data_IF_015700736340
#
_entry.id   IF_015700736340
#
_cell.length_a   1.000
_cell.length_b   1.000
_cell.length_c   1.000
_cell.angle_alpha   90.00
_cell.angle_beta   90.00
_cell.angle_gamma   90.00
#
_symmetry.space_group_name_H-M   'P 1'
#
loop_
_entity.id
_entity.type
_entity.pdbx_description
1 polymer ?
#
# COMPACT_ATOMS: atom_id res chain seq x y z
N UNK A 1 5.77 25.05 -26.23
CA UNK A 1 5.32 23.62 -25.91
C UNK A 1 4.48 23.25 -23.68
N UNK A 2 4.06 22.86 -23.59
CA UNK A 2 3.91 22.76 -22.50
C UNK A 2 4.44 21.03 -22.25
N UNK A 3 5.30 21.46 -21.06
CA UNK A 3 6.15 20.02 -20.87
C UNK A 3 4.95 19.28 -19.94
N UNK A 4 5.42 17.92 -20.21
CA UNK A 4 5.11 16.75 -19.86
C UNK A 4 4.43 17.15 -18.54
N UNK A 5 3.31 16.36 -18.46
CA UNK A 5 2.47 16.30 -16.93
C UNK A 5 3.77 15.70 -16.03
N UNK A 6 4.41 16.53 -14.42
CA UNK A 6 5.08 15.55 -14.03
C UNK A 6 4.94 14.03 -13.53
N UNK A 7 3.57 13.56 -13.82
CA UNK A 7 3.11 12.35 -13.33
C UNK A 7 3.60 11.60 -14.51
N UNK A 8 3.75 11.52 -15.81
CA UNK A 8 4.15 10.96 -16.94
C UNK A 8 5.95 10.85 -16.78
N UNK A 9 6.58 12.04 -16.37
CA UNK A 9 7.54 12.02 -16.41
C UNK A 9 8.51 11.83 -15.13
N UNK A 10 7.83 11.82 -14.13
CA UNK A 10 8.21 10.55 -13.06
C UNK A 10 8.59 9.18 -13.34
N UNK A 11 7.68 9.03 -14.50
CA UNK A 11 8.07 7.16 -14.87
C UNK A 11 9.05 7.30 -15.65
N UNK A 12 9.75 8.15 -16.23
CA UNK A 12 10.70 8.32 -17.28
C UNK A 12 12.23 8.56 -15.99
N UNK A 13 11.91 9.11 -15.05
CA UNK A 13 13.03 9.52 -14.28
C UNK A 13 12.72 9.63 -13.04
N UNK A 14 13.11 8.60 -12.38
CA UNK A 14 13.00 8.24 -10.84
C UNK A 14 13.48 8.79 -10.00
N UNK A 15 14.96 9.54 -10.48
CA UNK A 15 15.30 10.45 -9.38
C UNK A 15 14.45 11.83 -9.12
N UNK A 16 13.73 12.04 -10.13
CA UNK A 16 12.82 13.45 -9.73
C UNK A 16 12.04 13.40 -9.06
N UNK A 17 11.16 12.04 -8.73
CA UNK A 17 10.05 11.70 -8.11
C UNK A 17 10.35 11.30 -6.74
N UNK A 18 11.51 10.59 -6.24
CA UNK A 18 11.81 10.61 -4.84
C UNK A 18 12.32 12.16 -4.15
N UNK A 19 12.36 13.08 -4.95
CA UNK A 19 12.85 14.39 -3.97
C UNK A 19 11.16 14.93 -4.09
N UNK A 20 10.33 14.75 -4.65
CA UNK A 20 9.28 15.13 -4.39
C UNK A 20 7.95 14.15 -3.37
N UNK A 21 7.95 14.30 -1.71
CA UNK A 21 7.66 13.63 -0.68
C UNK A 21 6.34 13.19 -1.32
N UNK A 22 5.57 13.72 -1.42
CA UNK A 22 4.22 12.98 -1.92
C UNK A 22 3.87 12.26 -2.48
N UNK A 23 4.65 11.89 -3.58
CA UNK A 23 4.77 11.11 -4.95
C UNK A 23 5.39 9.99 -4.15
N UNK A 24 6.38 9.94 -3.56
CA UNK A 24 7.08 8.72 -2.99
C UNK A 24 6.62 8.12 -1.96
N UNK A 25 5.83 8.83 -1.22
CA UNK A 25 5.02 8.75 -0.03
C UNK A 25 3.97 7.25 -0.25
N UNK A 26 3.24 7.13 -1.39
CA UNK A 26 2.44 6.29 -2.17
C UNK A 26 2.89 5.07 -2.70
N UNK A 27 2.52 3.81 -1.85
CA UNK A 27 3.43 2.61 -1.84
C UNK A 27 3.45 2.04 -3.12
N UNK A 28 2.47 2.31 -4.34
CA UNK A 28 1.39 1.79 -4.86
C UNK A 28 2.84 2.34 -6.02
N UNK A 29 3.90 3.04 -5.78
CA UNK A 29 4.95 4.33 -6.74
C UNK A 29 5.84 3.41 -6.93
N UNK A 30 6.12 2.61 -5.87
CA UNK A 30 7.20 1.87 -5.17
C UNK A 30 7.87 0.98 -6.72
N UNK A 31 8.62 0.89 -6.80
CA UNK A 31 9.14 -0.38 -7.73
C UNK A 31 8.79 -1.53 -7.25
N UNK A 32 8.69 -2.46 -8.51
CA UNK A 32 8.46 -3.83 -8.34
C UNK A 32 9.87 -4.75 -7.90
N UNK A 33 9.71 -5.46 -7.03
CA UNK A 33 10.33 -6.79 -7.17
C UNK A 33 10.16 -8.02 -8.28
N UNK A 34 11.44 -8.82 -8.18
CA UNK A 34 11.20 -9.77 -9.13
C UNK A 34 9.91 -10.53 -8.44
N UNK A 35 10.38 -11.11 -6.76
CA UNK A 35 9.26 -11.64 -6.29
C UNK A 35 7.37 -11.61 -5.98
N UNK A 36 7.35 -9.84 -6.44
CA UNK A 36 5.80 -9.50 -7.01
C UNK A 36 5.99 -9.85 -8.18
N UNK A 37 6.26 -9.94 -9.13
CA UNK A 37 6.21 -10.66 -10.60
C UNK A 37 6.09 -11.93 -10.62
N UNK A 38 6.53 -12.93 -9.66
CA UNK A 38 6.39 -14.45 -10.13
C UNK A 38 5.33 -14.58 -8.79
N UNK A 39 4.74 -13.94 -7.67
CA UNK A 39 3.62 -13.42 -6.89
C UNK A 39 2.30 -13.45 -7.78
N UNK A 40 2.12 -12.26 -8.71
CA UNK A 40 1.32 -12.33 -9.52
C UNK A 40 1.13 -13.30 -10.55
N UNK A 41 2.25 -13.39 -11.60
CA UNK A 41 2.32 -14.31 -12.66
C UNK A 41 2.47 -15.67 -12.84
N UNK A 42 3.08 -16.43 -11.75
CA UNK A 42 3.38 -17.33 -11.60
C UNK A 42 4.49 -18.38 -13.18
N UNK A 43 3.89 -19.12 -13.29
CA UNK A 43 4.67 -19.71 -14.81
C UNK A 43 4.46 -18.60 -15.97
N UNK A 44 3.21 -17.87 -15.99
CA UNK A 44 3.52 -16.87 -17.37
C UNK A 44 4.89 -16.26 -17.76
N UNK A 45 5.68 -15.63 -16.54
CA UNK A 45 6.89 -15.13 -16.11
C UNK A 45 7.75 -15.98 -16.99
N UNK A 46 7.97 -17.48 -17.46
CA UNK A 46 8.20 -18.57 -17.79
C UNK A 46 8.02 -18.74 -19.26
N UNK A 47 6.61 -18.68 -19.18
CA UNK A 47 6.10 -18.60 -20.64
C UNK A 47 6.40 -17.28 -21.37
N UNK A 48 6.48 -16.45 -20.89
CA UNK A 48 6.69 -14.70 -21.98
C UNK A 48 7.85 -15.10 -22.85
N UNK A 49 8.93 -15.58 -22.03
CA UNK A 49 10.55 -15.32 -23.31
C UNK A 49 9.92 -15.82 -24.50
N UNK A 50 9.90 -17.81 -24.19
CA UNK A 50 9.26 -18.20 -25.30
C UNK A 50 8.41 -17.75 -26.66
N UNK A 51 6.82 -17.73 -25.47
CA UNK A 51 5.99 -16.48 -26.66
C UNK A 51 6.87 -15.51 -27.47
N UNK A 52 7.40 -14.42 -26.76
CA UNK A 52 8.59 -13.04 -27.33
C UNK A 52 9.43 -13.99 -28.68
N UNK A 53 10.04 -15.52 -28.79
CA UNK A 53 11.16 -16.24 -29.33
C UNK A 53 9.75 -16.68 -30.65
N UNK A 54 8.49 -16.75 -30.47
CA UNK A 54 7.80 -17.60 -31.42
C UNK A 54 7.22 -16.11 -32.23
N UNK A 55 6.68 -15.28 -31.80
CA UNK A 55 6.30 -14.02 -32.52
C UNK A 55 7.44 -13.10 -33.18
N UNK A 56 8.77 -13.77 -32.82
CA UNK A 56 10.01 -13.10 -33.55
C UNK A 56 10.54 -13.88 -34.79
N UNK A 57 9.86 -14.99 -34.54
CA UNK A 57 10.31 -16.87 -35.54
C UNK A 57 8.97 -16.06 -36.82
N UNK A 58 8.09 -15.44 -36.38
CA UNK A 58 6.46 -15.34 -37.87
C UNK A 58 6.50 -13.88 -37.71
N UNK A 59 7.54 -13.14 -38.34
CA UNK A 59 7.13 -11.43 -38.41
C UNK A 59 5.96 -11.24 -39.00
N UNK A 60 4.71 -10.45 -38.41
CA UNK A 60 3.92 -10.27 -39.39
C UNK A 60 3.97 -8.72 -38.42
N UNK A 61 2.69 -7.90 -39.17
CA UNK A 61 2.79 -6.71 -38.52
C UNK A 61 2.21 -6.09 -36.94
N UNK A 62 1.07 -7.67 -37.06
CA UNK A 62 0.20 -7.54 -35.91
C UNK A 62 1.18 -8.08 -34.37
N UNK A 63 1.96 -8.95 -35.17
CA UNK A 63 3.45 -9.82 -34.21
C UNK A 63 4.06 -8.86 -33.60
N UNK A 64 4.24 -7.88 -34.80
CA UNK A 64 5.20 -6.51 -33.66
C UNK A 64 4.59 -5.60 -32.78
N UNK A 65 3.45 -5.31 -33.34
CA UNK A 65 2.84 -4.46 -32.10
C UNK A 65 2.52 -5.53 -30.90
N UNK A 66 2.55 -6.63 -30.71
CA UNK A 66 2.30 -7.10 -29.76
C UNK A 66 3.89 -7.59 -28.76
N UNK A 67 5.22 -7.63 -29.72
CA UNK A 67 6.38 -7.39 -29.96
C UNK A 67 6.71 -6.09 -28.46
N UNK A 68 6.33 -4.90 -29.40
CA UNK A 68 6.77 -3.58 -28.61
C UNK A 68 6.02 -3.13 -27.55
N UNK A 69 4.49 -4.09 -27.57
CA UNK A 69 3.47 -3.95 -26.43
C UNK A 69 4.14 -4.21 -25.67
N UNK A 70 4.31 -5.63 -25.29
CA UNK A 70 5.26 -6.43 -24.26
C UNK A 70 6.15 -5.87 -24.09
N UNK A 71 7.03 -5.71 -24.51
CA UNK A 71 8.80 -5.10 -23.90
C UNK A 71 8.14 -3.76 -23.38
N UNK A 72 7.75 -2.77 -24.05
CA UNK A 72 7.24 -1.42 -23.01
C UNK A 72 6.41 -1.60 -21.52
N UNK A 73 5.92 -2.41 -21.97
CA UNK A 73 4.71 -3.07 -20.61
C UNK A 73 5.77 -3.44 -19.60
N UNK A 74 6.64 -3.99 -20.11
CA UNK A 74 7.43 -5.24 -18.74
C UNK A 74 8.77 -3.79 -18.37
N UNK A 75 8.87 -2.93 -18.80
CA UNK A 75 9.75 -1.53 -18.56
C UNK A 75 8.86 -1.05 -17.85
N UNK A 76 7.47 -0.47 -18.29
CA UNK A 76 7.03 0.03 -17.19
C UNK A 76 6.59 -0.32 -15.81
N UNK A 77 6.08 -1.72 -15.96
CA UNK A 77 5.79 -2.53 -14.94
C UNK A 77 6.95 -2.80 -13.70
N UNK A 78 8.40 -2.81 -14.30
CA UNK A 78 9.06 -2.47 -13.82
C UNK A 78 9.80 -1.43 -12.87
N UNK A 79 9.06 -0.43 -13.30
CA UNK A 79 9.12 0.97 -12.78
C UNK A 79 8.22 1.28 -11.41
N UNK A 80 7.01 0.86 -11.75
CA UNK A 80 5.68 0.96 -11.16
C UNK A 80 4.82 0.13 -10.67
N UNK A 81 4.62 -0.66 -9.78
CA UNK A 81 3.61 -1.46 -9.24
C UNK A 81 2.14 -1.53 -9.53
N UNK A 82 1.53 -0.30 -9.84
CA UNK A 82 0.30 -0.41 -10.13
C UNK A 82 0.41 -0.67 -12.01
N UNK A 83 1.57 -0.26 -12.53
CA UNK A 83 1.45 -0.66 -14.44
C UNK A 83 1.70 -2.02 -14.15
N UNK A 84 1.62 -3.05 -13.02
CA UNK A 84 1.15 -4.53 -13.33
C UNK A 84 0.26 -5.09 -14.22
N UNK A 85 -0.69 -4.32 -13.83
CA UNK A 85 -2.18 -4.57 -14.00
C UNK A 85 -2.01 -4.24 -16.07
N UNK A 86 -1.47 -2.98 -16.40
CA UNK A 86 -0.97 -3.04 -18.15
C UNK A 86 -0.57 -4.54 -18.58
N UNK A 87 0.64 -5.05 -18.12
CA UNK A 87 1.52 -5.79 -18.08
C UNK A 87 0.59 -7.59 -18.03
N UNK A 88 -0.39 -7.47 -17.44
CA UNK A 88 -1.23 -8.71 -17.61
C UNK A 88 -1.65 -9.54 -18.42
N UNK A 89 -2.48 -8.09 -19.02
CA UNK A 89 -2.84 -8.94 -20.81
C UNK A 89 -1.91 -9.48 -21.79
N UNK A 90 -0.94 -8.68 -21.63
CA UNK A 90 -0.10 -9.00 -22.96
C UNK A 90 0.69 -10.33 -22.29
N UNK A 91 1.40 -10.17 -21.09
CA UNK A 91 1.33 -11.68 -20.62
C UNK A 91 0.57 -12.96 -21.13
N UNK A 92 -0.74 -12.85 -20.75
CA UNK A 92 -1.67 -13.86 -21.26
C UNK A 92 -1.76 -14.16 -22.68
N UNK A 93 -1.76 -12.93 -23.33
CA UNK A 93 -1.72 -13.07 -25.45
C UNK A 93 -0.32 -14.04 -25.65
N UNK A 94 0.91 -13.52 -25.17
CA UNK A 94 2.36 -13.91 -25.46
C UNK A 94 2.25 -15.46 -24.83
N UNK A 95 1.85 -15.78 -23.54
CA UNK A 95 2.00 -16.95 -22.30
C UNK A 95 0.93 -17.84 -23.71
N UNK A 96 -0.01 -17.85 -23.74
CA UNK A 96 -0.73 -18.18 -24.56
C UNK A 96 0.05 -18.72 -26.30
N UNK A 97 -0.09 -17.81 -26.87
CA UNK A 97 1.00 -18.19 -28.36
C UNK A 97 2.20 -19.29 -27.99
N UNK A 98 2.82 -19.00 -26.59
CA UNK A 98 4.02 -20.22 -26.33
C UNK A 98 3.11 -21.56 -25.96
N UNK A 99 2.21 -21.28 -24.93
CA UNK A 99 1.79 -22.45 -24.76
C UNK A 99 1.06 -23.41 -25.49
N UNK A 100 0.41 -22.58 -26.68
CA UNK A 100 -0.58 -23.07 -27.88
C UNK A 100 0.53 -23.63 -28.93
N UNK A 101 1.72 -22.78 -29.47
CA UNK A 101 2.23 -23.28 -30.08
C UNK A 101 3.02 -24.92 -30.07
N UNK A 102 3.60 -24.25 -28.55
CA UNK A 102 4.38 -26.26 -27.98
C UNK A 102 3.67 -27.26 -27.86
N UNK A 103 2.15 -27.18 -27.33
CA UNK A 103 1.27 -27.78 -27.41
C UNK A 103 0.75 -28.43 -28.95
N UNK A 104 0.77 -27.49 -29.83
CA UNK A 104 0.29 -28.12 -31.48
C UNK A 104 2.24 -28.69 -31.73
N UNK A 105 3.44 -28.70 -31.28
CA UNK A 105 4.30 -29.25 -31.78
C UNK A 105 4.00 -30.67 -31.60
N UNK A 106 4.02 -30.85 -30.04
CA UNK A 106 3.90 -31.84 -29.40
C UNK A 106 2.76 -33.27 -29.89
N UNK A 107 1.39 -32.90 -30.05
CA UNK A 107 0.25 -33.12 -30.39
C UNK A 107 0.53 -33.83 -31.75
N UNK A 108 1.37 -33.07 -32.80
CA UNK A 108 1.40 -33.58 -33.83
C UNK A 108 2.41 -34.86 -33.89
N UNK A 109 3.66 -35.27 -32.80
CA UNK A 109 4.30 -35.73 -32.52
C UNK A 109 3.39 -36.90 -31.84
N UNK A 110 1.68 -36.90 -31.51
CA UNK A 110 1.66 -38.09 -30.86
C UNK A 110 0.82 -38.69 -32.30
N UNK A 111 -0.33 -37.36 -33.07
CA UNK A 111 -0.79 -38.43 -34.08
C UNK A 111 -0.64 -39.19 -35.05
N UNK A 112 -0.69 -40.38 -35.86
CA UNK A 112 -0.73 -41.40 -36.50
C UNK A 112 -0.60 -40.31 -37.64
N UNK A 113 0.57 -40.25 -38.54
CA UNK A 113 -0.20 -40.16 -39.71
C UNK A 113 -0.52 -41.29 -40.54
N UNK A 114 -2.04 -41.07 -41.47
CA UNK A 114 -2.34 -42.10 -41.97
C UNK A 114 -1.32 -42.27 -43.21
N UNK A 115 -1.08 -43.18 -43.64
CA UNK A 115 0.25 -44.54 -43.94
C UNK A 115 0.17 -43.84 -45.20
N UNK A 116 1.35 -43.76 -45.60
CA UNK A 116 1.79 -44.54 -46.98
C UNK A 116 2.32 -45.77 -47.12
N UNK A 117 2.77 -46.60 -47.80
CA UNK A 117 3.02 -48.02 -47.45
C UNK A 117 4.68 -47.80 -48.30
N UNK A 118 5.28 -47.50 -47.27
CA UNK A 118 6.65 -48.05 -47.60
C UNK A 118 7.52 -48.34 -46.67
N UNK A 119 8.48 -49.83 -47.29
CA UNK A 119 9.34 -50.73 -45.80
C UNK A 119 10.25 -49.59 -44.86
N UNK A 120 9.09 -49.44 -43.87
CA UNK A 120 10.11 -49.53 -42.64
C UNK A 120 10.96 -50.11 -41.84
N UNK A 121 12.10 -49.26 -42.12
CA UNK A 121 13.18 -49.91 -41.16
C UNK A 121 12.80 -50.19 -39.82
N UNK A 122 13.61 -51.10 -38.88
CA UNK A 122 12.94 -50.95 -37.16
C UNK A 122 13.73 -49.51 -36.47
N UNK A 123 14.78 -48.89 -36.97
CA UNK A 123 15.24 -47.74 -36.34
C UNK A 123 13.92 -46.53 -36.69
N UNK A 124 13.29 -46.79 -37.62
CA UNK A 124 12.67 -45.58 -37.66
C UNK A 124 11.31 -45.83 -36.85
N UNK A 125 10.84 -47.22 -36.37
CA UNK A 125 9.83 -47.48 -35.52
C UNK A 125 10.58 -47.23 -33.99
N UNK A 126 11.18 -47.39 -33.84
CA UNK A 126 11.80 -46.84 -32.54
C UNK A 126 12.31 -45.33 -32.49
N UNK A 127 12.52 -44.54 -33.22
CA UNK A 127 12.59 -43.23 -33.18
C UNK A 127 11.57 -41.98 -33.01
N UNK A 128 9.99 -42.83 -34.04
CA UNK A 128 9.06 -42.56 -33.57
C UNK A 128 8.48 -42.83 -32.23
N UNK A 129 8.38 -44.08 -31.88
CA UNK A 129 7.74 -44.22 -30.64
C UNK A 129 8.41 -43.68 -29.31
N UNK A 130 9.94 -43.03 -29.65
CA UNK A 130 10.17 -42.19 -28.63
C UNK A 130 10.03 -41.24 -28.53
N UNK A 131 9.78 -40.35 -29.72
CA UNK A 131 9.36 -38.73 -30.00
C UNK A 131 7.55 -38.99 -29.55
N UNK A 132 6.66 -39.66 -29.30
CA UNK A 132 5.61 -40.35 -29.16
C UNK A 132 5.62 -39.88 -27.75
N UNK A 133 6.21 -40.77 -27.01
CA UNK A 133 6.91 -40.57 -25.34
C UNK A 133 7.15 -40.01 -25.02
N UNK A 134 8.12 -38.94 -25.39
CA UNK A 134 8.65 -37.74 -25.29
C UNK A 134 7.05 -36.81 -25.16
N UNK A 135 6.43 -36.25 -26.41
CA UNK A 135 5.49 -35.73 -26.37
C UNK A 135 4.50 -35.79 -25.31
N UNK A 136 4.29 -37.32 -25.11
CA UNK A 136 3.22 -37.46 -23.89
C UNK A 136 3.95 -36.81 -22.53
N UNK A 137 4.78 -36.65 -22.17
CA UNK A 137 5.69 -36.39 -21.04
C UNK A 137 5.42 -35.20 -21.35
N UNK A 138 6.01 -34.42 -22.23
CA UNK A 138 6.04 -32.60 -22.07
C UNK A 138 4.51 -32.61 -22.04
N UNK A 139 3.16 -33.37 -22.57
CA UNK A 139 1.92 -32.74 -22.52
C UNK A 139 1.41 -32.87 -20.58
N UNK A 140 2.33 -34.00 -20.20
CA UNK A 140 1.59 -34.07 -19.23
C UNK A 140 2.27 -33.31 -18.17
N UNK A 141 3.57 -32.37 -18.51
CA UNK A 141 4.01 -31.67 -17.17
C UNK A 141 3.18 -30.62 -17.61
N UNK A 142 3.11 -29.66 -18.68
CA UNK A 142 2.45 -28.84 -19.48
C UNK A 142 0.86 -28.57 -18.88
N UNK A 143 0.44 -29.62 -18.55
CA UNK A 143 -1.14 -29.94 -17.64
C UNK A 143 -0.55 -29.33 -16.37
N UNK A 144 0.18 -30.32 -15.72
CA UNK A 144 0.23 -30.37 -13.91
C UNK A 144 0.67 -28.76 -13.50
N UNK A 145 1.43 -27.94 -15.12
CA UNK A 145 2.12 -27.09 -15.04
C UNK A 145 0.60 -25.67 -14.80
N UNK A 146 -0.56 -25.94 -15.47
CA UNK A 146 -1.23 -25.41 -15.50
C UNK A 146 -2.49 -25.33 -14.56
N UNK A 147 -2.41 -26.60 -13.86
CA UNK A 147 -3.34 -27.16 -12.77
C UNK A 147 -2.79 -26.49 -11.25
N UNK A 148 -1.40 -26.44 -11.49
CA UNK A 148 -0.50 -25.57 -10.52
C UNK A 148 -0.42 -24.19 -10.53
N UNK A 149 -1.14 -23.69 -11.69
CA UNK A 149 -1.34 -22.10 -11.82
C UNK A 149 -2.18 -21.46 -11.44
N UNK A 150 -4.07 -22.78 -11.74
CA UNK A 150 -4.96 -22.46 -11.01
C UNK A 150 -4.85 -22.68 -9.79
N UNK A 151 -4.16 -23.24 -9.26
CA UNK A 151 -4.15 -23.78 -7.48
C UNK A 151 -3.77 -21.96 -7.22
N UNK A 152 -2.51 -21.92 -7.52
CA UNK A 152 -1.86 -20.66 -7.14
C UNK A 152 -2.61 -19.02 -7.40
N UNK A 153 -3.20 -19.00 -8.42
CA UNK A 153 -4.32 -17.87 -8.21
C UNK A 153 -5.14 -18.12 -7.78
N UNK A 154 -5.65 -19.13 -7.30
CA UNK A 154 -7.20 -19.07 -6.42
C UNK A 154 -6.46 -19.06 -4.83
N UNK A 155 -5.38 -19.74 -4.52
CA UNK A 155 -4.52 -19.22 -3.08
C UNK A 155 -4.30 -17.72 -3.01
N UNK A 156 -4.10 -17.07 -3.71
CA UNK A 156 -3.68 -15.76 -4.15
C UNK A 156 -4.35 -15.01 -3.66
N UNK A 157 -5.44 -15.12 -4.86
CA UNK A 157 -6.70 -14.42 -5.02
C UNK A 157 -7.41 -14.47 -3.21
N UNK A 158 -7.49 -15.59 -3.10
CA UNK A 158 -7.95 -16.05 -1.35
C UNK A 158 -7.78 -15.60 -0.19
N UNK A 159 -6.32 -15.68 0.26
CA UNK A 159 -5.48 -15.03 1.05
C UNK A 159 -4.50 -13.92 1.06
N UNK A 160 -4.48 -13.41 -0.09
CA UNK A 160 -3.71 -12.07 -0.05
C UNK A 160 -4.81 -10.81 -0.80
N UNK A 161 -5.28 -11.07 -1.74
CA UNK A 161 -6.18 -9.68 -2.38
C UNK A 161 -7.60 -9.89 -2.16
N UNK A 162 -8.41 -10.83 -1.02
CA UNK A 162 -9.47 -10.62 -0.81
C UNK A 162 -9.67 -9.94 0.95
N UNK A 163 -8.89 -9.27 0.90
CA UNK A 163 -8.65 -8.54 1.94
C UNK A 163 -9.48 -6.73 2.31
N UNK A 164 -10.31 -7.01 3.37
CA UNK A 164 -11.12 -5.59 3.80
C UNK A 164 -10.09 -4.44 4.36
N UNK A 165 -9.82 -3.32 3.79
CA UNK A 165 -9.64 -2.41 4.37
C UNK A 165 -10.22 -1.64 5.57
N UNK A 166 -11.27 -1.54 5.93
CA UNK A 166 -11.92 -0.97 6.94
C UNK A 166 -12.33 -1.70 7.72
N UNK A 167 -12.80 -2.95 7.17
CA UNK A 167 -12.71 -3.84 8.52
C UNK A 167 -11.70 -4.68 9.30
N UNK A 168 -10.67 -4.62 9.98
CA UNK A 168 -9.87 -5.42 10.00
C UNK A 168 -10.34 -6.99 11.08
N UNK A 169 -9.57 -7.61 10.52
CA UNK A 169 -9.54 -9.41 10.90
C UNK A 169 -7.69 -9.56 11.51
N UNK A 170 -8.37 -10.44 12.98
CA UNK A 170 -7.09 -10.48 13.39
C UNK A 170 -7.56 -12.43 13.33
N UNK A 171 -6.48 -13.13 13.90
CA UNK A 171 -6.93 -14.60 14.57
C UNK A 171 -6.45 -14.69 15.92
N UNK A 172 -7.31 -15.14 16.91
CA UNK A 172 -6.87 -15.41 18.39
C UNK A 172 -6.15 -16.40 18.37
N UNK A 173 -5.64 -17.04 19.66
CA UNK A 173 -4.55 -17.82 19.70
C UNK A 173 -5.35 -19.16 18.99
N UNK A 174 -6.46 -19.50 19.68
CA UNK A 174 -7.43 -20.51 19.66
C UNK A 174 -7.61 -20.60 17.61
N UNK A 175 -7.42 -20.17 17.09
CA UNK A 175 -8.12 -19.48 15.45
C UNK A 175 -9.80 -19.31 15.11
N UNK A 176 -9.70 -18.29 16.36
CA UNK A 176 -11.38 -17.79 15.93
C UNK A 176 -10.61 -16.47 15.71
N UNK A 177 -11.82 -16.20 14.51
CA UNK A 177 -11.27 -14.66 13.64
C UNK A 177 -12.16 -13.43 14.54
N UNK A 178 -11.34 -12.49 14.95
CA UNK A 178 -11.52 -11.56 15.77
C UNK A 178 -11.53 -10.40 14.51
N UNK A 179 -12.48 -9.70 14.75
CA UNK A 179 -13.12 -8.87 13.86
C UNK A 179 -13.28 -7.43 14.53
N UNK A 180 -12.17 -6.32 13.80
CA UNK A 180 -12.20 -5.25 14.68
C UNK A 180 -12.64 -3.82 13.43
N UNK A 181 -13.91 -3.37 14.45
CA UNK A 181 -15.02 -2.48 13.37
C UNK A 181 -14.00 -0.96 14.24
N UNK A 182 -13.93 -0.38 15.16
CA UNK A 182 -13.67 0.92 15.30
C UNK A 182 -13.86 2.37 13.84
N UNK A 183 -13.21 1.48 12.80
CA UNK A 183 -13.14 2.37 11.53
C UNK A 183 -14.77 2.90 11.68
N UNK A 184 -15.65 1.92 11.25
CA UNK A 184 -17.33 2.66 11.10
C UNK A 184 -17.78 2.90 12.59
N UNK A 185 -17.24 2.31 13.77
CA UNK A 185 -17.59 2.85 15.07
C UNK A 185 -17.31 4.47 14.66
N UNK A 186 -15.93 4.75 14.72
CA UNK A 186 -15.71 6.42 15.37
C UNK A 186 -16.44 7.23 14.04
N UNK A 187 -16.46 6.48 12.45
CA UNK A 187 -17.49 7.52 11.51
C UNK A 187 -18.89 7.75 11.82
N UNK A 188 -19.28 6.46 12.51
CA UNK A 188 -21.02 6.68 13.17
C UNK A 188 -20.86 7.51 14.27
N UNK A 189 -20.44 7.73 14.76
CA UNK A 189 -20.03 8.39 16.06
C UNK A 189 -19.99 9.78 15.29
N UNK A 190 -19.13 10.11 14.59
CA UNK A 190 -19.24 11.26 14.06
C UNK A 190 -19.94 11.46 13.52
N UNK A 191 -20.60 11.04 12.42
CA UNK A 191 -21.96 11.52 12.02
C UNK A 191 -23.06 11.50 12.73
N UNK A 192 -23.38 10.89 14.06
CA UNK A 192 -24.33 11.18 14.85
C UNK A 192 -23.82 12.28 15.83
N UNK A 193 -23.28 12.30 16.36
CA UNK A 193 -22.73 13.41 17.68
C UNK A 193 -22.01 14.48 17.39
N UNK A 194 -21.89 15.04 16.21
CA UNK A 194 -21.40 16.40 16.05
C UNK A 194 -22.35 16.98 15.22
N UNK A 195 -22.21 18.24 14.96
CA UNK A 195 -23.02 19.73 13.74
C UNK A 195 -23.08 18.96 12.46
N UNK A 196 -23.86 19.37 11.45
CA UNK A 196 -23.87 18.76 10.77
C UNK A 196 -22.57 19.97 9.72
N UNK A 197 -22.28 20.65 10.19
CA UNK A 197 -20.95 21.80 9.24
C UNK A 197 -20.02 21.68 10.12
N UNK A 198 -19.78 20.67 10.71
CA UNK A 198 -18.44 20.23 11.24
C UNK A 198 -17.58 19.96 10.42
N UNK A 199 -16.38 20.37 10.99
CA UNK A 199 -15.12 19.85 9.98
C UNK A 199 -13.90 19.52 11.03
N UNK A 200 -13.59 18.46 9.90
CA UNK A 200 -12.72 17.50 10.81
C UNK A 200 -11.67 17.51 9.85
N UNK A 201 -10.71 17.57 10.45
CA UNK A 201 -8.89 17.05 10.26
C UNK A 201 -8.38 16.03 10.48
N UNK A 202 -7.79 15.45 9.73
CA UNK A 202 -7.31 14.04 9.55
C UNK A 202 -6.04 14.39 8.31
N UNK A 203 -5.53 13.06 8.14
CA UNK A 203 -4.74 12.69 7.26
C UNK A 203 -5.31 12.63 5.94
N UNK A 204 -4.75 12.86 4.69
CA UNK A 204 -5.40 13.11 3.24
C UNK A 204 -5.73 11.71 2.60
N UNK A 205 -5.41 10.22 3.61
CA UNK A 205 -5.51 8.99 2.81
C UNK A 205 -7.29 8.94 3.10
N UNK A 206 -7.72 9.39 4.46
CA UNK A 206 -8.86 8.65 5.00
C UNK A 206 -10.21 10.02 4.53
N UNK A 207 -9.74 10.90 3.66
CA UNK A 207 -10.42 11.87 3.49
C UNK A 207 -12.15 11.44 2.73
N UNK A 208 -11.78 10.54 1.92
CA UNK A 208 -13.11 10.21 1.35
C UNK A 208 -13.78 9.05 1.93
N UNK A 209 -13.12 8.40 3.10
CA UNK A 209 -13.74 7.29 4.12
C UNK A 209 -14.64 8.29 4.88
N UNK A 210 -14.16 8.85 5.54
CA UNK A 210 -14.78 10.32 6.56
C UNK A 210 -16.07 11.23 6.00
N UNK A 211 -15.44 11.22 4.17
CA UNK A 211 -16.81 11.99 4.07
C UNK A 211 -17.75 11.07 3.04
N UNK A 212 -17.54 10.17 2.97
CA UNK A 212 -18.71 8.71 2.48
C UNK A 212 -19.50 8.23 3.91
N UNK A 213 -18.65 7.92 4.94
CA UNK A 213 -18.82 7.42 5.97
C UNK A 213 -19.68 8.46 6.88
N UNK A 214 -18.80 9.29 7.26
CA UNK A 214 -19.34 10.21 8.64
C UNK A 214 -20.08 11.45 7.84
N UNK A 215 -20.25 11.54 7.01
CA UNK A 215 -21.06 12.29 6.21
C UNK A 215 -20.69 14.01 6.33
N UNK A 216 -18.99 14.27 6.54
CA UNK A 216 -18.63 15.88 7.69
C UNK A 216 -18.09 16.16 6.29
N UNK A 217 -17.52 17.46 6.86
CA UNK A 217 -16.71 18.33 6.06
C UNK A 217 -15.38 17.80 6.00
N UNK A 218 -14.37 17.63 5.49
CA UNK A 218 -12.80 17.05 5.37
C UNK A 218 -12.42 18.38 5.40
N UNK A 219 -11.13 18.64 5.86
CA UNK A 219 -10.07 20.06 5.61
C UNK A 219 -9.28 19.73 4.08
N UNK A 220 -8.67 17.97 3.86
CA UNK A 220 -7.81 17.66 3.33
C UNK A 220 -8.22 16.37 2.77
N UNK A 221 -8.36 16.03 0.86
CA UNK A 221 -9.23 14.70 0.45
C UNK A 221 -7.61 14.24 -0.31
N UNK A 222 -7.74 12.98 -1.15
CA UNK A 222 -7.24 12.20 -1.50
C UNK A 222 -7.18 12.06 -2.87
N UNK A 223 -7.27 13.05 -3.01
CA UNK A 223 -7.16 13.81 -4.97
C UNK A 223 -5.94 14.50 -4.37
N UNK A 224 -5.15 14.93 -3.27
CA UNK A 224 -3.66 15.69 -3.65
C UNK A 224 -3.87 16.78 -4.65
N UNK A 225 -4.78 17.67 -5.02
CA UNK A 225 -4.81 18.37 -6.01
C UNK A 225 -4.01 19.95 -5.82
N UNK A 226 -4.06 20.01 -4.43
CA UNK A 226 -3.31 21.36 -3.56
C UNK A 226 -2.27 21.23 -2.52
N UNK A 227 -1.17 20.70 -3.18
CA UNK A 227 0.54 20.28 -1.80
C UNK A 227 0.25 21.47 -1.16
N UNK A 228 0.19 22.84 -1.21
CA UNK A 228 0.06 23.52 -0.18
C UNK A 228 -0.61 23.92 1.60
N UNK A 229 -1.65 22.85 0.92
CA UNK A 229 -3.01 22.98 1.82
C UNK A 229 -2.81 21.41 2.66
N UNK A 230 -2.30 20.58 2.08
CA UNK A 230 -1.83 19.41 2.89
C UNK A 230 -0.13 19.65 3.39
N UNK A 231 0.45 20.25 2.95
CA UNK A 231 1.70 21.11 3.82
C UNK A 231 0.94 21.26 4.85
N UNK A 232 0.09 22.38 5.06
CA UNK A 232 -0.77 23.30 6.49
C UNK A 232 -0.94 21.90 7.19
N UNK A 233 -1.82 21.15 6.56
CA UNK A 233 -1.84 20.21 7.82
C UNK A 233 -1.03 18.94 8.50
N UNK A 234 0.01 18.93 7.31
CA UNK A 234 1.26 18.24 7.99
C UNK A 234 2.09 19.51 9.02
N UNK A 235 2.54 20.12 8.87
CA UNK A 235 2.50 21.63 9.61
C UNK A 235 1.54 21.53 11.38
N UNK A 236 0.10 21.62 10.63
CA UNK A 236 -0.18 21.45 12.27
C UNK A 236 0.22 20.02 12.69
N UNK A 237 0.00 18.60 12.24
CA UNK A 237 0.48 17.53 13.17
C UNK A 237 2.03 17.36 13.38
N UNK A 238 2.68 18.39 12.88
CA UNK A 238 4.21 18.11 13.02
C UNK A 238 4.58 18.85 14.29
N UNK A 239 4.04 20.07 14.67
CA UNK A 239 4.48 21.15 15.45
C UNK A 239 3.73 21.08 16.85
N UNK A 240 4.56 21.50 17.53
CA UNK A 240 3.85 22.03 19.14
C UNK A 240 2.32 22.05 19.22
N UNK A 241 1.71 21.77 20.60
CA UNK A 241 0.73 22.17 20.46
C UNK A 241 0.11 23.79 20.41
N UNK A 242 1.14 24.68 20.85
CA UNK A 242 0.61 26.14 20.57
C UNK A 242 0.23 26.86 19.20
N UNK A 243 1.67 25.94 17.90
CA UNK A 243 1.64 26.34 16.53
C UNK A 243 0.42 26.05 16.03
N UNK A 244 0.80 24.46 16.68
CA UNK A 244 -1.02 23.72 15.81
C UNK A 244 -2.15 24.55 16.34
N UNK A 245 -2.75 24.88 16.80
CA UNK A 245 -3.61 25.42 17.63
C UNK A 245 -3.96 26.34 16.51
N UNK A 246 -3.17 27.38 16.43
CA UNK A 246 -2.88 28.91 15.68
C UNK A 246 -2.90 28.07 13.83
N UNK A 247 -2.57 27.17 13.39
CA UNK A 247 -2.89 27.09 12.19
C UNK A 247 -4.44 25.85 12.22
N UNK A 248 -4.99 25.25 13.12
CA UNK A 248 -6.24 24.81 13.15
C UNK A 248 -7.70 25.78 13.40
N UNK A 249 -6.92 27.22 13.90
CA UNK A 249 -7.62 28.28 14.35
C UNK A 249 -8.07 28.80 12.75
N UNK A 250 -6.54 28.62 11.55
CA UNK A 250 -6.62 29.66 10.33
C UNK A 250 -7.18 28.52 9.49
N UNK A 251 -7.71 27.15 9.92
CA UNK A 251 -8.25 26.36 8.97
C UNK A 251 -9.18 26.35 9.49
N UNK A 252 -9.88 26.61 10.64
CA UNK A 252 -11.32 26.60 11.33
C UNK A 252 -11.64 25.43 11.20
N UNK A 253 -10.93 24.48 12.07
CA UNK A 253 -11.14 23.19 12.18
C UNK A 253 -12.34 23.32 13.63
N UNK A 254 -12.71 21.89 13.78
CA UNK A 254 -13.48 21.86 14.56
C UNK A 254 -13.06 20.39 15.74
N UNK A 255 -13.21 19.58 14.76
CA UNK A 255 -12.08 18.13 15.03
C UNK A 255 -11.13 17.73 14.82
N UNK A 256 -10.18 16.63 15.25
CA UNK A 256 -8.74 16.34 14.82
C UNK A 256 -9.07 14.39 15.00
N UNK A 257 -8.81 14.27 14.16
CA UNK A 257 -9.20 12.46 13.99
C UNK A 257 -7.43 11.51 13.45
N UNK A 258 -6.95 11.12 14.53
CA UNK A 258 -5.61 10.53 14.14
C UNK A 258 -5.86 9.06 14.18
N UNK A 259 -5.53 8.56 13.86
CA UNK A 259 -5.22 6.66 13.87
C UNK A 259 -4.48 6.54 15.07
N UNK A 260 -4.23 5.58 15.20
CA UNK A 260 -3.39 4.80 17.02
C UNK A 260 -3.30 3.40 16.55
N UNK A 261 -2.66 2.82 16.41
CA UNK A 261 -2.26 1.17 16.16
C UNK A 261 -2.10 0.51 17.32
N UNK A 262 -1.59 1.19 18.05
CA UNK A 262 0.03 0.77 19.38
C UNK A 262 -0.66 -0.25 20.42
N UNK A 263 -2.36 -0.28 20.51
CA UNK A 263 -2.76 -1.29 21.18
C UNK A 263 -3.23 -2.85 20.35
N UNK A 264 -3.64 -2.52 19.34
CA UNK A 264 -4.06 -3.47 18.85
C UNK A 264 -3.05 -4.31 17.73
N UNK A 265 -1.75 -3.44 17.81
CA UNK A 265 -0.36 -3.61 16.93
C UNK A 265 -0.80 -3.55 15.27
N UNK A 266 -1.45 -2.64 14.65
CA UNK A 266 -2.04 -2.10 13.31
C UNK A 266 -0.80 -1.27 12.92
N UNK A 267 -0.02 -1.72 12.38
CA UNK A 267 0.87 -1.10 11.50
C UNK A 267 0.85 0.05 10.52
N UNK A 268 -0.57 0.10 10.31
CA UNK A 268 -0.43 1.34 9.28
C UNK A 268 -1.41 2.75 9.73
N UNK A 269 -0.81 2.75 10.90
CA UNK A 269 -1.13 4.01 11.95
C UNK A 269 -0.42 5.21 11.47
N UNK A 270 -0.99 6.40 11.77
CA UNK A 270 -0.24 7.96 11.83
C UNK A 270 1.13 8.34 12.54
N UNK A 271 1.49 7.29 13.38
CA UNK A 271 3.04 7.37 13.97
C UNK A 271 3.96 6.84 12.77
N UNK A 272 3.19 5.96 12.12
CA UNK A 272 4.57 5.10 10.84
C UNK A 272 4.41 6.56 10.01
N UNK A 273 3.21 6.74 9.48
CA UNK A 273 2.94 8.04 8.54
C UNK A 273 3.68 9.16 8.91
N UNK A 274 3.97 9.17 9.93
CA UNK A 274 4.22 10.77 10.66
C UNK A 274 5.52 11.56 9.49
N UNK A 275 7.07 10.69 9.52
CA UNK A 275 7.22 11.28 8.49
C UNK A 275 7.21 11.69 7.19
N UNK A 276 6.17 11.39 6.90
CA UNK A 276 5.77 11.65 5.83
C UNK A 276 5.16 13.24 5.82
N UNK A 277 4.12 13.18 6.84
CA UNK A 277 3.87 14.31 7.42
C UNK A 277 4.77 15.49 7.29
N UNK A 278 6.21 15.24 8.61
CA UNK A 278 7.18 16.43 8.69
C UNK A 278 7.98 16.74 7.42
N UNK A 279 8.03 15.73 6.46
CA UNK A 279 8.81 15.76 4.96
C UNK A 279 7.42 16.99 4.25
N UNK A 280 5.96 16.59 4.07
CA UNK A 280 5.67 17.31 3.50
C UNK A 280 5.19 18.83 3.72
N UNK A 281 4.98 18.67 5.07
CA UNK A 281 4.83 19.72 5.99
C UNK A 281 6.05 20.61 6.02
N UNK A 282 7.19 20.50 5.94
CA UNK A 282 8.62 20.86 5.81
C UNK A 282 8.65 21.75 4.12
N UNK A 283 8.24 21.34 3.24
CA UNK A 283 8.18 21.46 1.80
C UNK A 283 7.92 23.00 1.61
N UNK A 284 7.57 23.53 2.39
CA UNK A 284 6.42 25.29 1.97
C UNK A 284 7.47 25.83 2.37
N UNK A 285 7.38 27.55 2.47
CA UNK A 285 7.97 28.30 2.89
C UNK A 285 8.23 28.71 4.29
N UNK A 286 6.37 28.53 4.78
CA UNK A 286 5.67 28.58 5.83
C UNK A 286 5.99 27.27 6.89
N UNK A 287 6.04 26.42 6.41
CA UNK A 287 7.02 25.45 7.10
C UNK A 287 8.40 24.87 6.99
N UNK A 288 9.31 25.52 6.35
CA UNK A 288 10.75 26.12 6.54
C UNK A 288 11.40 25.43 7.65
N UNK A 289 10.74 25.61 9.18
CA UNK A 289 10.89 25.62 10.40
C UNK A 289 10.82 24.21 11.03
N UNK A 290 10.31 23.18 10.61
CA UNK A 290 10.10 22.04 10.48
C UNK A 290 11.12 21.20 9.64
N UNK A 291 12.08 20.70 10.51
CA UNK A 291 13.18 20.26 9.98
C UNK A 291 13.49 18.72 10.02
N UNK A 292 13.25 17.75 9.09
CA UNK A 292 13.15 15.93 9.61
C UNK A 292 14.13 15.42 10.43
N UNK A 293 15.58 16.36 10.75
CA UNK A 293 16.19 15.86 11.35
C UNK A 293 16.02 15.60 12.71
N UNK A 294 15.40 17.03 12.82
CA UNK A 294 14.64 17.40 14.60
C UNK A 294 14.44 15.98 14.92
N UNK A 295 13.45 15.14 14.23
CA UNK A 295 12.56 14.06 14.86
C UNK A 295 13.54 12.99 15.09
N UNK A 296 14.92 13.14 14.88
CA UNK A 296 15.78 11.62 14.88
C UNK A 296 16.67 12.16 16.33
N UNK A 297 16.78 10.56 16.87
CA UNK A 297 17.92 10.87 17.64
C UNK A 297 19.06 11.77 17.31
N UNK A 298 20.05 11.58 18.35
CA UNK A 298 21.36 12.38 18.00
C UNK A 298 22.02 10.68 17.19
N UNK A 299 21.93 10.06 17.33
CA UNK A 299 22.28 8.43 16.40
C UNK A 299 22.01 8.48 15.22
N UNK A 300 20.51 9.20 14.91
CA UNK A 300 19.67 8.93 13.52
C UNK A 300 18.63 7.85 13.70
N UNK A 301 17.98 7.37 14.87
CA UNK A 301 17.14 6.49 15.03
C UNK A 301 15.34 7.47 15.40
N UNK A 302 14.85 6.86 14.55
CA UNK A 302 13.49 7.39 15.16
C UNK A 302 12.87 6.16 16.26
N UNK A 303 12.45 6.96 17.32
CA UNK A 303 12.20 6.28 18.74
C UNK A 303 11.37 6.85 19.41
N UNK A 304 10.16 6.23 19.54
CA UNK A 304 8.96 6.85 20.62
C UNK A 304 8.85 6.57 22.37
N UNK A 305 10.37 6.08 22.53
CA UNK A 305 10.87 5.89 24.20
C UNK A 305 11.32 7.09 24.95
N UNK A 306 11.85 7.21 25.88
CA UNK A 306 11.80 8.47 26.56
C UNK A 306 13.40 8.80 25.80
N UNK A 307 14.40 7.90 25.10
CA UNK A 307 15.16 8.43 24.52
C UNK A 307 15.35 8.91 23.12
N UNK A 308 13.46 9.13 22.52
CA UNK A 308 13.27 10.01 21.68
C UNK A 308 13.56 11.18 21.65
N UNK A 309 13.72 11.69 20.32
CA UNK A 309 13.86 13.62 20.30
C UNK A 309 12.64 14.04 20.87
N UNK A 310 12.87 14.86 22.07
CA UNK A 310 12.11 15.93 22.40
C UNK A 310 11.11 16.97 21.17
N UNK A 311 11.50 17.03 20.32
CA UNK A 311 10.57 17.64 19.10
C UNK A 311 10.05 17.01 18.85
N UNK A 312 9.82 15.74 18.75
CA UNK A 312 8.69 14.10 18.39
C UNK A 312 7.80 13.92 20.23
N UNK A 313 8.70 14.11 21.15
CA UNK A 313 7.42 13.86 22.35
C UNK A 313 7.14 14.83 22.63
N UNK A 314 7.31 15.97 21.81
CA UNK A 314 6.32 16.77 22.64
C UNK A 314 5.77 17.48 21.17
N UNK A 315 5.28 16.71 19.84
CA UNK A 315 4.54 17.42 18.87
C UNK A 315 3.39 16.69 19.20
N UNK A 316 2.07 17.48 18.53
CA UNK A 316 1.19 17.42 18.16
C UNK A 316 0.15 15.86 18.05
N UNK A 317 1.01 15.28 16.96
CA UNK A 317 0.48 13.82 16.55
C UNK A 317 0.96 12.99 17.50
N UNK A 318 2.15 13.14 18.71
CA UNK A 318 2.28 12.40 19.66
C UNK A 318 1.75 12.33 20.66
N UNK A 319 1.21 13.85 21.55
CA UNK A 319 0.33 14.00 22.09
C UNK A 319 -0.82 13.54 21.99
N UNK A 320 -1.45 13.60 20.44
CA UNK A 320 -3.13 13.18 20.22
C UNK A 320 -2.76 11.57 20.39
N UNK A 321 -1.82 10.83 19.54
CA UNK A 321 -1.77 9.36 19.44
C UNK A 321 -1.55 8.83 21.02
N UNK A 322 -0.92 9.68 21.95
CA UNK A 322 -0.42 8.64 23.22
C UNK A 322 -1.08 9.33 24.42
N UNK A 323 -2.21 10.53 24.22
CA UNK A 323 -2.99 10.70 25.26
C UNK A 323 -3.66 9.62 26.16
N UNK A 324 -3.04 9.46 27.35
CA UNK A 324 -3.82 8.96 28.41
C UNK A 324 -3.09 7.07 28.39
N UNK A 325 -2.32 6.84 26.90
CA UNK A 325 -1.82 5.69 26.91
C UNK A 325 -0.80 4.97 28.05
N UNK A 326 -0.59 6.26 28.85
CA UNK A 326 0.60 5.38 29.79
C UNK A 326 0.31 5.13 31.19
N UNK A 327 -1.14 5.03 30.73
CA UNK A 327 -2.49 3.98 31.98
C UNK A 327 -2.20 2.68 31.56
N UNK A 328 -2.54 2.40 30.39
CA UNK A 328 -2.86 1.04 29.94
C UNK A 328 -2.02 0.09 29.88
N UNK A 329 -1.96 -1.16 30.30
CA UNK A 329 -1.44 -2.43 30.27
C UNK A 329 -1.86 -3.02 29.05
N UNK A 330 -0.81 -2.94 27.57
CA UNK A 330 -0.86 -3.53 26.37
C UNK A 330 -0.50 -5.10 26.76
N UNK A 331 0.03 -5.92 27.31
CA UNK A 331 0.66 -6.83 27.60
C UNK A 331 0.79 -6.97 29.03
N UNK A 332 0.71 -8.51 29.32
CA UNK A 332 0.65 -8.81 31.07
C UNK A 332 2.20 -8.76 31.58
N UNK A 333 3.41 -9.33 30.44
CA UNK A 333 4.62 -8.88 30.81
C UNK A 333 5.38 -7.95 30.80
N UNK A 334 4.52 -7.01 29.96
CA UNK A 334 5.53 -5.60 29.63
C UNK A 334 4.51 -4.40 30.57
N UNK A 335 5.36 -3.48 30.67
CA UNK A 335 5.16 -2.08 31.48
C UNK A 335 3.78 -1.26 30.55
N UNK A 336 3.21 -0.38 31.63
CA UNK A 336 2.38 0.35 30.86
C UNK A 336 2.83 1.20 30.10
N UNK A 337 2.42 1.19 29.08
CA UNK A 337 1.88 1.99 27.55
C UNK A 337 2.89 1.80 26.99
N UNK A 338 2.95 0.52 26.58
CA UNK A 338 4.35 -0.54 25.74
C UNK A 338 2.98 -0.55 24.27
N UNK A 339 4.29 0.09 23.39
CA UNK A 339 3.37 -0.03 22.17
C UNK A 339 3.86 -0.85 21.77
N UNK A 340 2.46 -1.55 21.21
CA UNK A 340 2.59 -3.41 20.41
C UNK A 340 3.42 -3.11 18.74
N UNK A 341 3.12 -2.12 18.28
CA UNK A 341 3.56 -1.49 16.49
C UNK A 341 5.40 -1.48 16.94
N UNK A 342 5.65 -0.45 17.89
CA UNK A 342 6.78 -0.18 17.87
C UNK A 342 7.93 -1.12 18.75
N UNK A 343 7.30 -1.69 19.30
CA UNK A 343 7.72 -2.84 20.60
C UNK A 343 8.43 -2.29 21.65
N UNK A 344 8.24 -0.75 22.10
CA UNK A 344 8.93 0.15 22.88
C UNK A 344 7.99 0.72 23.66
N UNK A 345 8.29 1.06 25.42
CA UNK A 345 8.00 1.77 26.16
C UNK A 345 7.70 3.36 25.79
N UNK A 346 6.35 4.12 25.88
CA UNK A 346 6.70 5.04 25.52
C UNK A 346 6.87 6.19 26.41
N UNK A 347 8.23 7.44 25.94
CA UNK A 347 8.86 8.35 26.64
C UNK A 347 8.00 8.73 27.83
N UNK A 348 6.98 9.67 27.08
CA UNK A 348 6.38 10.23 28.19
C UNK A 348 4.67 10.07 28.52
N UNK A 349 4.73 9.45 29.47
CA UNK A 349 3.45 8.96 30.15
C UNK A 349 2.82 9.61 30.73
N UNK A 350 2.55 10.74 31.03
CA UNK A 350 1.63 11.92 31.73
C UNK A 350 2.15 12.78 31.08
N UNK A 351 0.93 13.66 30.41
CA UNK A 351 0.66 15.07 29.75
C UNK A 351 -0.43 15.16 29.63
N UNK A 352 -0.76 16.59 29.63
CA UNK A 352 -1.97 17.29 29.17
C UNK A 352 -2.43 17.74 28.19
N UNK A 353 -3.54 18.03 27.87
CA UNK A 353 -4.05 18.42 26.35
C UNK A 353 -4.29 20.24 26.56
N UNK A 354 -3.41 21.08 26.37
CA UNK A 354 -4.22 22.15 26.73
C UNK A 354 -5.36 22.91 25.71
N UNK A 355 -5.06 22.18 24.35
CA UNK A 355 -6.08 23.45 23.58
C UNK A 355 -6.66 22.57 22.75
N UNK A 356 -6.58 21.17 23.26
CA UNK A 356 -7.65 19.55 23.34
C UNK A 356 -8.26 19.07 23.84
N UNK A 357 -9.85 18.59 23.54
CA UNK A 357 -9.97 17.68 24.39
C UNK A 357 -10.63 16.24 23.73
N UNK A 358 -10.62 15.27 24.42
CA UNK A 358 -10.68 13.79 23.90
C UNK A 358 -12.24 13.64 23.87
N UNK A 359 -12.53 13.99 22.81
CA UNK A 359 -13.68 13.51 22.47
C UNK A 359 -14.73 12.34 21.97
N UNK A 360 -13.75 11.33 21.57
CA UNK A 360 -14.70 9.94 21.40
C UNK A 360 -12.81 9.03 20.93
N UNK A 361 -12.82 8.17 21.56
CA UNK A 361 -11.73 6.52 21.79
C UNK A 361 -12.61 5.20 21.11
N UNK A 362 -12.14 4.81 20.48
CA UNK A 362 -12.82 3.54 20.23
C UNK A 362 -12.37 2.28 20.63
N UNK A 363 -13.82 1.20 20.96
CA UNK A 363 -13.25 0.36 22.09
C UNK A 363 -11.65 -0.10 22.07
N UNK A 364 -11.30 -0.36 20.61
CA UNK A 364 -9.53 -0.84 20.84
C UNK A 364 -8.37 0.11 20.07
N UNK A 365 -9.11 1.42 21.04
CA UNK A 365 -8.68 2.73 20.68
C UNK A 365 -7.58 2.76 19.10
N UNK A 366 -8.02 2.12 18.23
CA UNK A 366 -7.75 2.13 16.63
C UNK A 366 -7.86 3.72 16.45
N UNK A 367 -8.74 4.24 16.41
CA UNK A 367 -9.84 5.24 16.05
C UNK A 367 -9.43 6.67 17.05
N UNK A 368 -9.47 7.89 17.47
CA UNK A 368 -9.18 8.85 18.67
C UNK A 368 -9.67 10.21 17.86
N UNK A 369 -10.86 10.72 18.43
CA UNK A 369 -11.13 12.16 18.12
C UNK A 369 -11.06 12.86 18.66
N UNK A 370 -10.30 14.13 18.50
CA UNK A 370 -10.30 15.25 19.60
C UNK A 370 -11.21 16.35 19.26
N UNK A 371 -11.64 17.20 19.87
CA UNK A 371 -12.12 18.10 19.61
C UNK A 371 -11.32 19.69 19.88
N UNK A 372 -11.18 20.47 19.16
CA UNK A 372 -10.61 22.00 19.20
C UNK A 372 -11.46 22.82 20.30
N UNK A 373 -10.52 23.14 21.31
CA UNK A 373 -11.61 24.04 22.51
C UNK A 373 -11.46 25.33 21.94
N UNK A 374 -12.44 26.51 22.57
CA UNK A 374 -12.75 27.49 22.09
C UNK A 374 -11.58 28.42 22.37
N UNK A 375 -11.32 29.83 22.43
CA UNK A 375 -10.27 30.49 23.13
C UNK A 375 -10.53 31.02 24.19
N UNK A 376 -9.90 31.21 24.88
CA UNK A 376 -9.86 31.14 26.51
C UNK A 376 -10.76 32.27 26.76
N UNK A 377 -11.41 32.29 27.28
CA UNK A 377 -12.75 33.16 27.90
C UNK A 377 -12.11 34.33 28.79
N UNK A 378 -11.60 35.61 28.61
CA UNK A 378 -10.72 36.19 29.50
C UNK A 378 -11.09 36.34 30.95
N UNK A 379 -11.56 35.64 31.39
CA UNK A 379 -12.26 35.88 33.06
C UNK A 379 -12.29 34.15 33.75
N UNK A 380 -11.66 33.30 33.49
CA UNK A 380 -11.10 32.28 34.71
C UNK A 380 -9.52 32.18 34.90
#
# INVERSE_FOLDING_TARGET
MVPFRFQFFGLLEKQHVSRHGMKASVSEHQPTSWSSFYFDLQILVFLFPAGLYFCFSGLTDANIFIILYGVLSIYFAGVMVRLMLVLAPVMCIVSGIAASSLLNLHVRDIEPRPDKPDRRTKRHENNLVFRTEVGVIFMAILSTLFVSYVFHCTWVTSEAYSSPSIVLSARAQDGARIIFDDFREAYTWLKMNTPEDAKVMSWWDYGYQITAMANRTVIVDNNTWNNTHISRVGQAMASTEDRAYEIMRELDVDYVLVIFGGLVGYSSDDINKFLWMVRIGGSTERGAHIREADYYTPAGEFRVDADGSQTLLNCLMYKLSYYKFGLVFTEGSRPSGFDRVRGAEIGNKEFHLDVLEEAYTTEHWLVRIYKVKPLPNRGN
#
